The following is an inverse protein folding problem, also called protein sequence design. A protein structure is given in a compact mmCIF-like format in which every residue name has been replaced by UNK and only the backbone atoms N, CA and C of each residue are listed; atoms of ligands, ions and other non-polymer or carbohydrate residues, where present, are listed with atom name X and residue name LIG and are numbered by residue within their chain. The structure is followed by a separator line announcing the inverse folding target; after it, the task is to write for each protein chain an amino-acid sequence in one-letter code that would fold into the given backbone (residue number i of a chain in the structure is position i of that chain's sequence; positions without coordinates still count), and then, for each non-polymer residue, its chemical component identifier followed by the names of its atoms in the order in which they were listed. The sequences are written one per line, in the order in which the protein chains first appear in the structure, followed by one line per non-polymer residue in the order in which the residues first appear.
data_IF_929907313097
#
_entry.id   IF_929907313097
#
_cell.length_a   1.000
_cell.length_b   1.000
_cell.length_c   1.000
_cell.angle_alpha   90.00
_cell.angle_beta   90.00
_cell.angle_gamma   90.00
#
_symmetry.space_group_name_H-M   'P 1'
#
loop_
_entity.id
_entity.type
_entity.pdbx_description
1 polymer ?
#
# COMPACT_ATOMS: atom_id res chain seq x y z
N UNK A 1 -35.23 -20.24 2.62
CA UNK A 1 -34.45 -19.09 1.78
C UNK A 1 -33.16 -19.63 2.17
N UNK A 2 -32.49 -19.00 0.58
CA UNK A 2 -31.32 -19.56 0.01
C UNK A 2 -30.89 -18.21 0.35
N UNK A 3 -29.47 -18.22 0.80
CA UNK A 3 -29.11 -17.32 1.76
C UNK A 3 -27.99 -16.70 0.60
N UNK A 4 -28.15 -15.46 -0.09
CA UNK A 4 -27.17 -14.77 -1.21
C UNK A 4 -26.20 -14.17 -0.22
N UNK A 5 -25.06 -14.48 -0.72
CA UNK A 5 -24.21 -14.09 -0.17
C UNK A 5 -23.48 -13.13 -0.95
N UNK A 6 -23.10 -11.87 -0.63
CA UNK A 6 -21.96 -10.53 -1.36
C UNK A 6 -21.09 -10.75 -0.71
N UNK A 7 -20.06 -10.16 -2.06
CA UNK A 7 -18.58 -10.33 -1.78
C UNK A 7 -17.95 -8.74 -2.54
N UNK A 8 -17.20 -8.25 -1.83
CA UNK A 8 -16.01 -6.76 -2.89
C UNK A 8 -15.06 -7.94 -3.24
N UNK A 9 -14.92 -7.25 -4.36
CA UNK A 9 -13.90 -7.50 -5.09
C UNK A 9 -12.78 -6.25 -5.62
N UNK A 10 -12.01 -6.25 -4.93
CA UNK A 10 -10.98 -4.89 -5.07
C UNK A 10 -9.50 -5.46 -5.80
N UNK A 11 -9.72 -4.31 -6.79
CA UNK A 11 -8.17 -4.22 -7.47
C UNK A 11 -7.38 -3.55 -8.04
N UNK A 12 -6.28 -3.40 -7.80
CA UNK A 12 -5.34 -2.55 -7.83
C UNK A 12 -5.33 -2.49 -9.48
N UNK A 13 -5.79 -0.96 -10.37
CA UNK A 13 -5.78 -0.75 -11.26
C UNK A 13 -4.38 0.07 -12.23
N UNK A 14 -3.67 0.36 -11.07
CA UNK A 14 -2.14 1.78 -11.35
C UNK A 14 -1.78 2.10 -10.03
N UNK A 15 -0.47 2.98 -10.43
CA UNK A 15 0.51 3.09 -9.18
C UNK A 15 1.66 2.07 -9.06
N UNK A 16 2.46 2.49 -7.78
CA UNK A 16 2.99 1.19 -6.91
C UNK A 16 2.85 0.19 -6.21
N UNK A 17 2.80 -1.07 -7.18
CA UNK A 17 1.99 -1.96 -6.17
C UNK A 17 2.74 -2.67 -4.87
N UNK A 18 4.33 -2.48 -4.78
CA UNK A 18 4.59 -2.90 -3.39
C UNK A 18 5.15 -2.08 -2.60
N UNK A 19 3.89 -1.24 -2.34
CA UNK A 19 3.41 -0.56 -1.09
C UNK A 19 2.49 -1.16 0.66
N UNK A 20 1.78 -2.36 -0.01
CA UNK A 20 1.05 -3.41 1.25
C UNK A 20 1.99 -4.72 1.55
N UNK A 21 2.22 -5.11 2.78
CA UNK A 21 2.80 -6.19 3.20
C UNK A 21 1.83 -7.42 2.46
N UNK A 22 2.52 -8.27 1.55
CA UNK A 22 1.50 -9.01 0.68
C UNK A 22 0.66 -9.34 -0.09
N UNK A 23 -0.11 -9.34 -0.84
CA UNK A 23 -0.82 -9.16 -1.74
C UNK A 23 -2.74 -8.70 -1.53
N UNK A 24 -3.28 -8.33 -0.74
CA UNK A 24 -4.46 -8.04 -0.02
C UNK A 24 -4.53 -6.50 0.23
N UNK A 25 -4.46 -5.63 -0.84
CA UNK A 25 -6.05 -4.98 -0.19
C UNK A 25 -7.27 -5.32 -0.66
N UNK A 26 -7.89 -5.35 0.68
CA UNK A 26 -9.40 -6.27 0.96
C UNK A 26 -10.44 -5.25 1.70
N UNK A 27 -11.91 -5.54 1.28
CA UNK A 27 -13.21 -4.70 1.63
C UNK A 27 -13.54 -5.99 2.47
N UNK A 28 -13.92 -5.71 3.96
CA UNK A 28 -15.32 -6.98 4.74
C UNK A 28 -16.31 -7.11 4.14
N UNK A 29 -17.36 -7.95 4.11
CA UNK A 29 -18.40 -7.77 3.83
C UNK A 29 -19.49 -6.37 4.77
N UNK A 30 -18.79 -5.74 5.71
CA UNK A 30 -19.34 -4.23 6.09
C UNK A 30 -19.11 -3.06 5.29
N UNK A 31 -17.90 -3.40 4.17
CA UNK A 31 -17.71 -2.27 3.67
C UNK A 31 -16.36 -2.02 4.37
N UNK A 32 -15.52 -3.28 5.34
CA UNK A 32 -14.73 -2.04 5.69
C UNK A 32 -12.98 -2.61 5.06
N UNK A 33 -12.57 -1.38 4.67
CA UNK A 33 -11.07 -1.62 3.82
C UNK A 33 -9.74 -1.79 4.76
N UNK A 34 -9.38 -3.30 4.58
CA UNK A 34 -8.42 -4.03 4.97
C UNK A 34 -6.94 -3.97 4.44
N UNK A 35 -6.34 -3.38 5.26
CA UNK A 35 -4.93 -3.45 4.47
C UNK A 35 -3.45 -2.81 5.44
N UNK A 36 -2.23 -3.49 4.96
CA UNK A 36 -1.28 -3.63 5.95
C UNK A 36 -0.30 -3.05 5.04
N UNK A 37 0.05 -0.92 5.29
CA UNK A 37 1.33 -1.01 4.55
C UNK A 37 2.72 -1.58 4.89
N UNK A 38 3.67 -1.45 3.65
CA UNK A 38 5.33 -2.31 3.91
C UNK A 38 5.66 -1.20 4.46
N UNK A 39 6.77 -1.89 5.38
CA UNK A 39 7.83 -0.98 6.55
C UNK A 39 8.43 -0.19 5.01
N UNK A 40 9.31 0.89 4.87
CA UNK A 40 10.28 1.91 4.74
C UNK A 40 9.39 2.11 2.99
N UNK A 41 8.33 1.69 2.81
CA UNK A 41 7.52 2.26 1.67
C UNK A 41 6.50 3.12 1.44
N UNK A 42 6.45 3.97 0.64
CA UNK A 42 5.79 5.19 0.54
C UNK A 42 5.36 5.35 -1.25
N UNK A 43 3.97 5.55 -1.89
CA UNK A 43 3.73 6.08 -2.95
C UNK A 43 2.01 6.35 -3.07
N UNK A 44 1.81 6.26 -4.17
CA UNK A 44 0.41 5.85 -4.54
C UNK A 44 -0.03 4.62 -5.34
N UNK A 45 -0.77 4.22 -4.97
CA UNK A 45 -1.97 2.62 -5.23
C UNK A 45 -3.21 3.46 -5.57
N UNK A 46 -3.36 2.75 -6.98
CA UNK A 46 -4.79 3.28 -7.50
C UNK A 46 -5.62 2.14 -7.77
N UNK A 47 -6.83 1.93 -7.19
CA UNK A 47 -7.73 0.69 -6.92
C UNK A 47 -9.09 0.84 -7.24
N UNK A 48 -9.66 -0.22 -7.91
CA UNK A 48 -11.14 -0.38 -8.62
C UNK A 48 -11.75 -1.32 -7.37
N UNK A 49 -13.04 -0.92 -6.70
CA UNK A 49 -14.04 -1.83 -6.18
C UNK A 49 -15.80 -2.14 -6.76
N UNK A 50 -15.97 -3.16 -6.68
CA UNK A 50 -17.15 -3.52 -7.18
C UNK A 50 -17.59 -4.80 -6.00
N UNK A 51 -19.09 -4.65 -5.81
CA UNK A 51 -19.71 -6.21 -5.74
C UNK A 51 -20.02 -6.71 -5.97
N UNK A 52 -20.10 -8.02 -5.74
CA UNK A 52 -20.96 -9.23 -6.73
C UNK A 52 -21.60 -9.85 -5.54
N UNK A 53 -23.01 -10.54 -6.16
CA UNK A 53 -23.71 -11.27 -5.27
C UNK A 53 -23.74 -12.73 -5.68
N UNK A 54 -23.67 -13.99 -5.37
CA UNK A 54 -23.77 -14.94 -6.00
C UNK A 54 -24.96 -15.69 -6.10
N UNK A 55 -25.94 -14.39 -6.48
CA UNK A 55 -27.19 -14.79 -7.10
C UNK A 55 -27.43 -15.34 -8.79
N UNK A 56 -28.33 -15.76 -9.16
CA UNK A 56 -28.52 -17.07 -10.36
C UNK A 56 -28.51 -15.40 -12.12
N UNK A 57 -27.67 -15.10 -12.52
CA UNK A 57 -27.77 -14.13 -13.81
C UNK A 57 -29.41 -13.90 -14.65
N UNK A 58 -29.99 -15.60 -14.37
CA UNK A 58 -31.20 -15.62 -15.19
C UNK A 58 -32.06 -15.50 -14.61
N UNK A 59 -32.39 -13.88 -13.72
CA UNK A 59 -33.68 -13.21 -13.62
C UNK A 59 -34.13 -13.00 -14.76
N UNK A 60 -35.65 -13.03 -15.09
CA UNK A 60 -36.16 -12.64 -16.01
C UNK A 60 -35.90 -10.81 -16.18
N UNK A 61 -34.92 -10.17 -14.98
CA UNK A 61 -34.97 -8.73 -15.24
C UNK A 61 -33.51 -8.71 -15.51
N UNK A 62 -32.99 -9.96 -15.99
CA UNK A 62 -31.67 -9.64 -16.10
C UNK A 62 -31.36 -9.73 -17.89
N UNK A 63 -30.12 -8.78 -18.06
CA UNK A 63 -29.82 -9.56 -19.34
C UNK A 63 -28.73 -9.44 -19.14
N UNK A 64 -28.15 -10.82 -19.65
CA UNK A 64 -26.46 -11.64 -19.57
C UNK A 64 -25.83 -10.81 -20.29
N UNK A 65 -26.71 -9.90 -21.88
CA UNK A 65 -25.27 -9.38 -22.88
C UNK A 65 -25.23 -8.28 -22.48
N UNK A 66 -25.41 -7.80 -21.56
CA UNK A 66 -24.31 -6.20 -20.42
C UNK A 66 -22.80 -6.26 -20.56
N UNK A 67 -22.60 -7.25 -21.56
CA UNK A 67 -20.77 -7.02 -21.70
C UNK A 67 -20.22 -6.45 -22.83
N UNK A 68 -21.34 -5.88 -23.33
CA UNK A 68 -20.70 -4.71 -24.59
C UNK A 68 -20.69 -3.50 -24.30
N UNK A 69 -21.29 -3.26 -23.19
CA UNK A 69 -21.22 -1.38 -23.51
C UNK A 69 -20.74 -0.98 -21.55
N UNK A 70 -20.32 -1.65 -21.18
CA UNK A 70 -19.72 -1.36 -19.56
C UNK A 70 -20.79 -1.07 -18.13
N UNK A 71 -22.50 -1.98 -19.24
CA UNK A 71 -23.69 -2.26 -17.73
C UNK A 71 -23.10 -2.88 -17.15
N UNK A 72 -23.11 -3.22 -15.83
CA UNK A 72 -22.98 -4.26 -14.71
C UNK A 72 -23.49 -5.41 -14.83
N UNK A 73 -23.09 -6.44 -14.88
CA UNK A 73 -24.00 -7.76 -15.03
C UNK A 73 -25.04 -7.85 -14.01
N UNK A 74 -26.41 -8.17 -13.62
CA UNK A 74 -27.39 -7.95 -12.74
C UNK A 74 -26.91 -8.27 -11.43
N UNK A 75 -25.55 -9.12 -11.47
CA UNK A 75 -25.15 -9.74 -9.79
C UNK A 75 -23.99 -8.78 -9.69
N UNK A 76 -23.52 -7.16 -10.08
CA UNK A 76 -22.50 -6.73 -10.52
C UNK A 76 -23.18 -5.35 -9.86
N UNK A 77 -22.59 -4.47 -8.59
CA UNK A 77 -22.46 -3.30 -8.93
C UNK A 77 -21.96 -2.34 -9.84
N UNK A 78 -21.89 -0.95 -10.25
CA UNK A 78 -21.27 -0.18 -10.46
C UNK A 78 -19.92 -0.30 -9.93
N UNK A 79 -18.63 -0.35 -10.38
CA UNK A 79 -17.28 0.04 -10.33
C UNK A 79 -17.57 1.25 -9.66
N UNK A 80 -16.07 1.38 -8.49
CA UNK A 80 -15.97 2.58 -7.64
C UNK A 80 -14.52 2.33 -7.57
N UNK A 81 -13.79 3.77 -8.15
CA UNK A 81 -12.17 4.07 -7.97
C UNK A 81 -11.67 4.61 -6.71
N UNK A 82 -10.62 4.17 -5.92
CA UNK A 82 -10.43 4.84 -5.15
C UNK A 82 -8.84 4.94 -4.83
N UNK A 83 -8.14 5.93 -4.41
CA UNK A 83 -6.66 5.62 -4.28
C UNK A 83 -5.88 5.37 -2.41
N UNK A 84 -4.78 4.95 -2.36
CA UNK A 84 -4.54 5.14 -1.56
C UNK A 84 -3.12 5.34 -1.51
N UNK A 85 -2.70 6.80 -0.75
CA UNK A 85 -1.23 7.42 -0.70
C UNK A 85 -0.68 7.17 0.81
N UNK A 86 0.14 6.31 0.80
CA UNK A 86 1.17 6.47 1.82
C UNK A 86 2.13 7.15 1.68
N UNK A 87 2.34 8.28 2.99
CA UNK A 87 3.29 9.06 3.09
C UNK A 87 4.43 8.70 3.30
N UNK A 88 5.64 9.47 2.97
CA UNK A 88 7.29 9.14 3.46
C UNK A 88 6.78 9.69 4.95
N UNK A 89 7.19 9.30 6.21
CA UNK A 89 7.68 10.02 7.08
C UNK A 89 9.50 9.99 7.14
N UNK A 90 9.55 11.89 7.46
CA UNK A 90 10.61 11.75 7.41
C UNK A 90 11.04 11.32 9.00
N UNK A 91 12.44 10.80 9.36
CA UNK A 91 13.14 10.34 10.47
C UNK A 91 13.84 11.02 10.64
N UNK A 92 14.41 10.88 11.91
CA UNK A 92 15.43 12.30 12.66
C UNK A 92 16.45 11.67 12.31
N UNK A 93 17.40 12.48 12.01
CA UNK A 93 19.04 12.34 11.75
C UNK A 93 19.58 11.58 13.12
N UNK A 94 20.47 10.96 13.17
CA UNK A 94 21.09 10.20 14.26
C UNK A 94 22.48 10.17 13.91
N UNK A 95 23.21 10.69 14.87
CA UNK A 95 24.87 10.32 15.09
C UNK A 95 25.31 9.40 15.75
N UNK A 96 26.22 8.16 15.06
CA UNK A 96 26.71 7.65 15.76
C UNK A 96 28.13 7.48 14.87
N UNK A 97 29.57 7.41 16.52
CA UNK A 97 30.75 7.28 15.94
C UNK A 97 31.00 5.83 16.09
N UNK A 98 31.60 5.55 15.50
CA UNK A 98 32.52 4.13 15.65
C UNK A 98 33.69 4.33 16.25
N UNK A 99 34.62 5.23 16.53
CA UNK A 99 35.05 5.28 17.82
C UNK A 99 35.00 6.40 18.81
N UNK A 100 34.35 6.54 19.78
CA UNK A 100 33.78 7.49 20.46
C UNK A 100 35.00 7.68 21.09
N UNK A 101 36.05 7.23 21.98
CA UNK A 101 37.50 7.75 21.95
C UNK A 101 38.48 7.46 21.33
N UNK A 102 39.48 8.74 21.26
CA UNK A 102 40.30 9.10 20.34
C UNK A 102 41.24 8.66 21.70
N UNK A 103 42.93 7.91 21.29
CA UNK A 103 44.02 8.12 21.98
C UNK A 103 44.63 8.74 21.34
N UNK A 104 45.48 9.71 21.79
CA UNK A 104 46.50 10.79 21.30
C UNK A 104 47.88 10.91 22.19
N UNK A 105 49.18 10.67 21.48
CA UNK A 105 50.46 11.03 22.18
C UNK A 105 50.42 12.36 22.78
N UNK A 106 51.20 12.63 23.53
CA UNK A 106 51.49 13.64 23.96
C UNK A 106 52.41 14.69 22.92
N UNK A 107 53.36 13.36 22.52
CA UNK A 107 54.64 14.08 21.26
C UNK A 107 54.16 13.91 19.70
N UNK A 108 52.76 13.95 19.36
CA UNK A 108 51.77 13.90 17.81
C UNK A 108 52.21 15.71 17.48
N UNK A 109 52.54 15.14 16.06
CA UNK A 109 52.85 16.85 16.09
C UNK A 109 51.41 17.12 15.37
N UNK A 110 51.03 16.06 14.50
CA UNK A 110 49.26 16.18 13.18
C UNK A 110 48.68 15.13 13.15
N UNK A 111 47.74 14.75 14.25
CA UNK A 111 46.81 13.58 14.33
C UNK A 111 45.62 14.11 13.45
N UNK A 112 45.12 12.87 12.45
CA UNK A 112 43.81 13.49 11.19
C UNK A 112 43.16 12.26 12.09
N UNK A 113 41.33 12.57 12.54
CA UNK A 113 40.70 11.38 12.30
C UNK A 113 39.43 11.52 12.05
N UNK A 114 39.27 10.86 10.87
CA UNK A 114 37.75 11.09 10.11
C UNK A 114 37.04 9.93 10.10
N UNK A 115 35.96 10.51 10.48
CA UNK A 115 34.44 9.30 10.94
C UNK A 115 34.04 9.67 9.33
N UNK A 116 33.36 7.78 8.59
CA UNK A 116 33.07 8.24 7.90
C UNK A 116 31.19 7.85 8.05
N UNK A 117 30.46 8.39 7.02
CA UNK A 117 28.87 8.60 7.79
C UNK A 117 28.46 8.60 8.66
N UNK A 118 29.14 9.65 9.54
CA UNK A 118 28.29 10.13 11.12
C UNK A 118 27.26 10.20 11.23
N UNK A 119 26.45 10.66 10.05
CA UNK A 119 24.78 11.19 10.20
C UNK A 119 24.22 10.31 8.73
N UNK A 120 23.88 9.32 9.46
CA UNK A 120 22.25 8.91 8.17
C UNK A 120 21.36 9.70 8.61
N UNK A 121 20.28 9.52 7.72
CA UNK A 121 18.63 9.84 8.09
C UNK A 121 18.67 11.29 7.91
N UNK A 122 19.98 11.97 6.92
CA UNK A 122 19.26 13.20 6.59
C UNK A 122 18.59 13.40 5.17
N UNK A 123 17.41 13.63 5.68
CA UNK A 123 16.72 13.99 4.32
C UNK A 123 17.59 14.99 3.16
N UNK A 124 17.48 14.90 1.69
CA UNK A 124 18.29 15.48 0.90
C UNK A 124 17.59 16.93 1.00
#
# INVERSE_FOLDING_TARGET
EETQALSFRVQQVGGFGPLFAGSEVTVNATGTLEFQPQLFRYGEAQFEVYLEDDGFATSPDCNPLATATGSPSCNRSSTQNFTIRVLSVNSAPYFSLSQPVIEISENASTVRHSYEAIGTNISR
#
